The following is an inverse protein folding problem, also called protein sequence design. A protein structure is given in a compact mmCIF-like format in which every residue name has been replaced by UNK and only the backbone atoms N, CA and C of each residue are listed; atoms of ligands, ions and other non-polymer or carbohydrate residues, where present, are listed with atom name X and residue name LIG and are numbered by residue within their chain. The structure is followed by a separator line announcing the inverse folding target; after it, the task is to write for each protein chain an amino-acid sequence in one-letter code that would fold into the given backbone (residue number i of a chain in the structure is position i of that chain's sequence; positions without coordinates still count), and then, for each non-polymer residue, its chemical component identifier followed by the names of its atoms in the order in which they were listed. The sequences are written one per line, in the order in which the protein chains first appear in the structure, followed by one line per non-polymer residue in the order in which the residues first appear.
data_IF_457570863378
#
_entry.id   IF_457570863378
#
_cell.length_a   1.000
_cell.length_b   1.000
_cell.length_c   1.000
_cell.angle_alpha   90.00
_cell.angle_beta   90.00
_cell.angle_gamma   90.00
#
_symmetry.space_group_name_H-M   'P 1'
#
loop_
_entity.id
_entity.type
_entity.pdbx_description
1 polymer ?
#
# COMPACT_ATOMS: atom_id res chain seq x y z
N UNK A 1 -29.53 24.04 6.08
CA UNK A 1 -28.88 22.73 5.52
C UNK A 1 -27.60 22.56 6.19
N UNK A 2 -27.88 21.09 7.17
CA UNK A 2 -26.91 21.27 8.12
C UNK A 2 -25.48 20.65 7.75
N UNK A 3 -24.37 21.60 7.90
CA UNK A 3 -22.63 21.34 7.65
C UNK A 3 -22.18 20.05 8.17
N UNK A 4 -22.21 18.50 7.77
CA UNK A 4 -21.71 17.86 8.72
C UNK A 4 -20.43 17.80 8.57
N UNK A 5 -19.68 17.67 10.06
CA UNK A 5 -18.25 17.70 10.79
C UNK A 5 -17.46 16.81 9.82
N UNK A 6 -16.28 17.48 9.58
CA UNK A 6 -14.72 16.29 9.06
C UNK A 6 -14.51 15.56 10.28
N UNK A 7 -14.19 14.27 10.32
CA UNK A 7 -13.48 13.24 11.16
C UNK A 7 -11.99 13.78 11.34
N UNK A 8 -11.70 14.26 12.40
CA UNK A 8 -10.04 14.85 13.00
C UNK A 8 -8.90 13.44 12.70
N UNK A 9 -8.10 13.92 11.70
CA UNK A 9 -6.71 13.40 11.35
C UNK A 9 -6.08 12.99 12.75
N UNK A 10 -5.36 11.70 12.80
CA UNK A 10 -5.20 11.05 13.77
C UNK A 10 -3.44 11.40 13.65
N UNK A 11 -2.76 11.99 14.78
CA UNK A 11 -1.36 11.83 14.53
C UNK A 11 -0.78 10.50 14.19
N UNK A 12 0.34 10.68 13.24
CA UNK A 12 1.48 9.87 13.14
C UNK A 12 2.40 10.15 13.71
N UNK A 13 2.93 9.02 14.71
CA UNK A 13 4.53 9.47 15.26
C UNK A 13 5.06 8.33 14.51
N UNK A 14 6.49 9.96 14.50
CA UNK A 14 7.74 9.76 14.84
C UNK A 14 8.65 11.18 14.42
N UNK A 15 9.20 11.70 16.22
CA UNK A 15 10.14 12.55 16.38
C UNK A 15 11.26 11.70 17.44
N UNK A 16 12.32 11.34 17.03
CA UNK A 16 13.28 10.50 18.28
C UNK A 16 14.22 11.84 18.06
N UNK A 17 13.62 13.15 19.48
CA UNK A 17 14.55 13.39 20.17
C UNK A 17 16.15 13.05 20.86
N UNK A 18 16.90 13.42 20.30
CA UNK A 18 18.46 13.32 21.61
C UNK A 18 18.40 13.64 22.62
N UNK A 19 18.63 12.98 23.55
CA UNK A 19 19.24 13.84 24.86
C UNK A 19 20.75 13.47 25.04
N UNK A 20 21.06 14.32 25.25
CA UNK A 20 23.28 14.43 25.87
C UNK A 20 23.03 14.69 27.30
N UNK A 21 23.90 13.43 27.91
CA UNK A 21 24.82 14.47 29.24
C UNK A 21 24.69 13.85 30.25
N UNK A 22 25.36 14.01 31.83
CA UNK A 22 25.47 13.08 32.11
C UNK A 22 26.22 12.50 33.68
N UNK A 23 26.47 11.32 34.26
CA UNK A 23 27.59 11.54 35.33
C UNK A 23 27.19 11.24 36.63
N UNK A 24 27.04 10.53 37.45
CA UNK A 24 27.55 10.09 39.03
C UNK A 24 27.56 8.89 39.75
N UNK A 25 28.13 7.70 39.98
CA UNK A 25 28.95 7.33 40.98
C UNK A 25 27.78 7.19 42.19
N UNK A 26 27.96 5.62 42.65
CA UNK A 26 27.31 5.22 43.50
C UNK A 26 27.64 3.96 43.83
N UNK A 27 28.47 3.34 44.27
CA UNK A 27 28.90 1.63 44.89
C UNK A 27 28.66 1.67 45.66
N UNK A 28 27.96 0.73 46.47
CA UNK A 28 27.39 -0.32 47.41
C UNK A 28 27.03 -1.55 47.16
N UNK A 29 27.71 -2.76 47.69
CA UNK A 29 26.76 -3.60 47.96
C UNK A 29 26.73 -4.94 46.96
N UNK A 30 28.21 -5.93 47.05
CA UNK A 30 27.65 -7.23 46.43
C UNK A 30 26.78 -8.19 47.41
N UNK A 31 26.00 -8.43 46.60
CA UNK A 31 25.07 -10.06 47.38
C UNK A 31 25.16 -10.66 46.57
N UNK A 32 25.67 -12.09 46.54
CA UNK A 32 25.44 -13.09 45.28
C UNK A 32 24.17 -13.73 44.85
N UNK A 33 24.00 -13.98 43.52
CA UNK A 33 22.23 -14.19 43.55
C UNK A 33 22.56 -15.80 43.67
N UNK A 34 21.68 -16.28 44.37
CA UNK A 34 21.01 -17.77 44.16
C UNK A 34 20.70 -17.82 43.09
N UNK A 35 20.73 -19.03 42.36
CA UNK A 35 20.22 -19.75 41.19
C UNK A 35 19.26 -19.31 40.92
N UNK A 36 18.72 -18.68 40.02
CA UNK A 36 17.41 -18.95 39.49
C UNK A 36 17.29 -20.08 37.92
N UNK A 37 15.98 -20.95 38.46
CA UNK A 37 15.94 -21.89 37.39
C UNK A 37 15.93 -21.57 36.14
N UNK A 38 16.33 -22.41 34.99
CA UNK A 38 16.74 -21.97 34.12
C UNK A 38 15.31 -21.52 33.70
N UNK A 39 14.74 -20.38 32.91
CA UNK A 39 13.25 -19.60 32.63
C UNK A 39 13.13 -20.84 31.33
N UNK A 40 12.43 -21.48 30.70
CA UNK A 40 12.28 -22.42 29.90
C UNK A 40 12.05 -20.98 29.36
N UNK A 41 13.16 -20.94 27.44
CA UNK A 41 12.88 -20.56 26.51
C UNK A 41 11.78 -20.57 26.04
N UNK A 42 11.26 -19.32 25.22
CA UNK A 42 9.86 -19.78 24.78
C UNK A 42 10.23 -20.40 23.48
N UNK A 43 9.39 -21.37 23.34
CA UNK A 43 9.75 -22.50 21.67
C UNK A 43 9.47 -21.70 20.42
N UNK A 44 10.02 -20.62 19.61
CA UNK A 44 10.23 -19.67 18.62
C UNK A 44 8.77 -21.31 17.78
N UNK A 45 7.44 -20.40 17.84
CA UNK A 45 7.21 -21.60 16.54
C UNK A 45 7.60 -21.88 15.46
N UNK A 46 7.64 -22.74 15.21
CA UNK A 46 8.54 -23.18 14.19
C UNK A 46 7.53 -22.61 12.93
N UNK A 47 8.24 -21.93 12.24
CA UNK A 47 7.58 -20.93 11.11
C UNK A 47 7.23 -22.02 9.98
N UNK A 48 5.86 -21.64 10.59
CA UNK A 48 4.65 -22.62 8.83
C UNK A 48 4.95 -22.11 7.90
N UNK A 49 5.75 -22.37 6.95
CA UNK A 49 6.17 -22.75 5.51
C UNK A 49 4.96 -22.08 4.75
N UNK A 50 5.00 -20.83 3.99
CA UNK A 50 3.78 -20.29 3.24
C UNK A 50 3.51 -20.91 2.07
N UNK A 51 2.11 -21.27 1.97
CA UNK A 51 1.16 -22.22 0.77
C UNK A 51 1.67 -21.26 0.08
N UNK A 52 1.37 -21.80 -1.40
CA UNK A 52 1.70 -21.87 -2.61
C UNK A 52 0.88 -21.07 -3.00
N UNK A 53 1.16 -20.17 -4.28
CA UNK A 53 0.51 -19.68 -5.08
C UNK A 53 0.00 -20.69 -6.19
N UNK A 54 -0.89 -21.06 -6.55
CA UNK A 54 -1.58 -21.21 -7.71
C UNK A 54 -1.00 -21.24 -8.96
N UNK A 55 -0.08 -21.71 -10.11
CA UNK A 55 0.85 -21.60 -10.97
C UNK A 55 -0.12 -20.03 -11.68
N UNK A 56 -1.79 -20.14 -11.90
CA UNK A 56 -2.10 -18.88 -12.86
C UNK A 56 -1.64 -17.71 -11.46
N UNK A 57 -1.83 -17.77 -10.74
CA UNK A 57 -1.67 -16.70 -10.15
C UNK A 57 -0.39 -16.24 -9.31
N UNK A 58 0.59 -17.46 -9.69
CA UNK A 58 2.11 -17.19 -9.41
C UNK A 58 2.48 -16.03 -10.79
N UNK A 59 2.50 -15.78 -11.31
CA UNK A 59 2.48 -15.23 -12.57
C UNK A 59 1.38 -13.81 -12.62
N UNK A 60 0.67 -13.49 -11.73
CA UNK A 60 0.11 -12.60 -11.68
C UNK A 60 1.06 -11.24 -11.39
N UNK A 61 1.05 -9.87 -12.20
CA UNK A 61 1.51 -8.99 -12.06
C UNK A 61 1.18 -8.27 -10.78
N UNK A 62 0.17 -8.02 -10.58
CA UNK A 62 -0.15 -7.38 -9.00
C UNK A 62 0.13 -8.06 -7.75
N UNK A 63 0.26 -9.11 -8.19
CA UNK A 63 0.74 -10.46 -7.00
C UNK A 63 2.86 -10.26 -6.56
N UNK A 64 2.91 -10.24 -7.96
CA UNK A 64 4.09 -9.97 -8.37
C UNK A 64 5.25 -8.93 -8.05
N UNK A 65 4.35 -7.48 -8.36
CA UNK A 65 4.59 -6.37 -7.68
C UNK A 65 4.86 -6.48 -6.25
N UNK A 66 4.43 -7.03 -5.31
CA UNK A 66 4.13 -7.11 -3.93
C UNK A 66 4.66 -8.43 -3.11
N UNK A 67 5.36 -9.28 -4.51
CA UNK A 67 5.94 -10.86 -4.34
C UNK A 67 6.67 -10.75 -2.61
N UNK A 68 7.42 -9.80 -2.60
CA UNK A 68 8.47 -9.59 -1.20
C UNK A 68 7.73 -9.23 -0.14
N UNK A 69 6.22 -8.85 0.05
CA UNK A 69 5.48 -8.69 0.93
C UNK A 69 4.84 -9.80 1.29
N UNK A 70 4.27 -10.47 0.32
CA UNK A 70 3.17 -11.44 0.13
C UNK A 70 3.56 -12.61 1.23
N UNK A 71 3.06 -13.17 2.34
CA UNK A 71 3.52 -14.18 3.51
C UNK A 71 2.09 -14.58 3.58
N UNK A 72 1.24 -15.53 2.94
CA UNK A 72 0.22 -16.10 3.12
C UNK A 72 0.20 -16.88 4.15
N UNK A 73 -0.83 -16.78 4.82
CA UNK A 73 -1.25 -18.53 6.15
C UNK A 73 -2.02 -18.92 5.40
N UNK A 74 -2.72 -18.42 4.50
CA UNK A 74 -4.14 -19.16 4.11
C UNK A 74 -4.57 -18.53 2.60
N UNK A 75 -4.25 -19.54 1.24
CA UNK A 75 -4.50 -18.96 -0.25
C UNK A 75 -5.59 -20.43 -0.30
N UNK A 76 -6.79 -19.78 -0.62
CA UNK A 76 -8.33 -20.31 -1.45
C UNK A 76 -8.21 -20.07 -2.88
N UNK A 77 -8.79 -21.15 -3.73
CA UNK A 77 -9.28 -20.54 -5.00
C UNK A 77 -10.90 -20.92 -5.39
N UNK A 78 -11.66 -20.65 -6.37
CA UNK A 78 -12.59 -20.91 -6.98
C UNK A 78 -12.59 -20.15 -7.98
N UNK A 79 -12.77 -20.71 -8.77
CA UNK A 79 -12.56 -20.41 -10.49
C UNK A 79 -11.61 -19.83 -10.52
N UNK A 80 -11.69 -18.64 -11.53
CA UNK A 80 -10.59 -17.80 -11.70
C UNK A 80 -10.35 -16.67 -10.61
N UNK A 81 -10.81 -16.80 -9.26
CA UNK A 81 -10.71 -16.30 -8.46
C UNK A 81 -9.08 -16.77 -7.17
N UNK A 82 -8.83 -15.87 -6.83
CA UNK A 82 -7.76 -16.25 -5.71
C UNK A 82 -8.74 -15.22 -4.02
N UNK A 83 -8.64 -15.53 -3.09
CA UNK A 83 -8.60 -15.57 -1.50
C UNK A 83 -7.20 -15.63 -1.30
N UNK A 84 -6.48 -14.72 -0.28
CA UNK A 84 -5.36 -14.69 0.06
C UNK A 84 -5.73 -13.79 1.67
N UNK A 85 -5.27 -14.46 2.51
CA UNK A 85 -5.38 -14.34 4.22
C UNK A 85 -3.53 -13.86 4.44
N UNK A 86 -3.54 -13.21 5.13
CA UNK A 86 -1.99 -13.11 5.38
C UNK A 86 -1.92 -12.14 7.13
N UNK A 87 -0.92 -12.46 8.09
CA UNK A 87 -0.58 -11.12 9.02
C UNK A 87 -0.30 -9.97 8.51
N UNK A 88 -1.03 -8.91 9.49
CA UNK A 88 -0.31 -7.64 8.97
C UNK A 88 0.75 -7.41 9.52
N UNK A 89 1.47 -6.48 8.95
CA UNK A 89 3.09 -6.57 9.55
C UNK A 89 2.93 -5.56 10.65
N UNK A 90 2.22 -4.88 10.51
CA UNK A 90 2.37 -3.66 11.61
C UNK A 90 1.28 -3.91 12.94
N UNK A 91 0.62 -4.66 12.69
CA UNK A 91 0.37 -5.90 14.10
C UNK A 91 0.16 -7.19 13.74
N UNK A 92 0.57 -7.73 14.83
CA UNK A 92 1.08 -9.29 14.51
C UNK A 92 -0.01 -10.30 14.59
N UNK A 93 -1.12 -9.53 15.28
CA UNK A 93 -2.50 -10.50 15.49
C UNK A 93 -3.51 -10.03 14.58
N UNK A 94 -3.45 -9.22 13.70
CA UNK A 94 -4.55 -8.89 13.03
C UNK A 94 -4.28 -9.43 11.80
N UNK A 95 -5.28 -9.72 10.74
CA UNK A 95 -4.97 -10.48 9.58
C UNK A 95 -5.79 -9.37 8.33
N UNK A 96 -5.32 -9.69 6.97
CA UNK A 96 -5.41 -9.27 5.73
C UNK A 96 -6.07 -9.68 5.00
N UNK A 97 -7.05 -9.29 4.14
CA UNK A 97 -7.54 -10.36 3.03
C UNK A 97 -7.23 -9.13 1.89
N UNK A 98 -6.87 -10.44 0.40
CA UNK A 98 -6.71 -10.10 -0.52
C UNK A 98 -7.79 -10.97 -1.19
N UNK A 99 -8.73 -10.53 -2.22
CA UNK A 99 -9.01 -11.24 -2.72
C UNK A 99 -9.59 -10.68 -4.87
N UNK A 100 -8.98 -11.84 -5.57
CA UNK A 100 -8.81 -10.60 -6.81
C UNK A 100 -9.27 -12.20 -7.64
N UNK A 101 -10.04 -11.48 -8.99
CA UNK A 101 -10.45 -12.26 -9.73
C UNK A 101 -11.85 -11.81 -10.35
N UNK A 102 -12.61 -12.59 -11.29
CA UNK A 102 -14.04 -12.30 -11.62
C UNK A 102 -15.09 -12.40 -10.34
N UNK A 103 -16.20 -11.16 -10.21
CA UNK A 103 -16.92 -10.72 -9.13
C UNK A 103 -17.28 -11.62 -8.75
N UNK A 104 -18.37 -12.54 -9.58
CA UNK A 104 -19.11 -13.72 -9.08
C UNK A 104 -18.35 -14.74 -7.66
N UNK A 105 -17.20 -15.25 -8.59
CA UNK A 105 -16.44 -16.08 -7.30
C UNK A 105 -15.93 -15.33 -6.85
N UNK A 106 -15.01 -14.05 -6.57
CA UNK A 106 -14.14 -13.72 -5.54
C UNK A 106 -15.72 -13.61 -4.65
N UNK A 107 -17.05 -12.67 -5.23
CA UNK A 107 -17.77 -13.08 -3.73
C UNK A 107 -18.54 -14.42 -3.53
N UNK A 108 -18.40 -15.37 -3.99
CA UNK A 108 -18.45 -16.84 -3.26
C UNK A 108 -17.11 -17.25 -2.34
N UNK A 109 -15.97 -16.70 -2.68
CA UNK A 109 -14.79 -17.07 -1.88
C UNK A 109 -14.96 -16.07 -0.72
N UNK A 110 -15.18 -15.03 -0.55
CA UNK A 110 -15.61 -14.09 0.66
C UNK A 110 -16.78 -14.27 1.81
N UNK A 111 -17.49 -14.98 0.46
CA UNK A 111 -19.00 -15.37 1.56
C UNK A 111 -18.48 -17.13 2.47
N UNK A 112 -17.45 -18.01 1.84
CA UNK A 112 -17.09 -19.26 2.06
C UNK A 112 -16.42 -18.78 3.06
N UNK A 113 -15.38 -18.00 3.10
CA UNK A 113 -14.11 -17.90 4.28
C UNK A 113 -14.95 -17.24 5.40
N UNK A 114 -15.31 -17.03 5.85
CA UNK A 114 -16.52 -16.96 7.30
C UNK A 114 -15.57 -16.35 8.98
N UNK A 115 -13.83 -15.65 8.08
CA UNK A 115 -13.57 -15.24 9.36
C UNK A 115 -13.65 -13.86 9.39
N UNK A 116 -13.86 -13.60 10.84
CA UNK A 116 -14.17 -12.09 11.28
C UNK A 116 -13.43 -10.81 11.99
N UNK A 117 -11.68 -11.57 11.57
CA UNK A 117 -10.80 -10.24 12.50
C UNK A 117 -9.73 -10.11 11.45
N UNK A 118 -10.15 -9.69 10.34
CA UNK A 118 -9.39 -8.74 9.13
C UNK A 118 -9.62 -7.21 9.53
N UNK A 119 -8.50 -6.62 9.31
CA UNK A 119 -7.78 -5.01 10.06
C UNK A 119 -8.46 -4.25 8.44
N UNK A 120 -7.99 -5.02 7.40
CA UNK A 120 -8.51 -4.47 6.35
C UNK A 120 -8.60 -5.50 5.48
N UNK A 121 -9.39 -5.57 3.74
CA UNK A 121 -9.08 -5.89 2.39
C UNK A 121 -9.39 -5.52 1.75
N UNK A 122 -8.50 -6.40 1.33
CA UNK A 122 -8.78 -5.39 -0.63
C UNK A 122 -8.87 -6.74 -1.57
N UNK A 123 -10.96 -5.97 -1.84
CA UNK A 123 -11.52 -7.25 -3.04
C UNK A 123 -11.67 -6.43 -4.01
N UNK A 124 -11.71 -6.91 -4.70
CA UNK A 124 -12.21 -6.50 -6.18
C UNK A 124 -13.28 -5.51 -6.56
N UNK A 125 -13.46 -4.37 -7.03
CA UNK A 125 -13.99 -3.33 -6.90
C UNK A 125 -15.44 -3.78 -7.19
N UNK A 126 -15.24 -4.34 -7.95
CA UNK A 126 -16.62 -5.18 -9.26
C UNK A 126 -17.53 -6.28 -8.12
N UNK A 127 -16.93 -6.75 -6.97
CA UNK A 127 -17.20 -7.45 -6.39
C UNK A 127 -17.97 -7.23 -5.25
N UNK A 128 -17.81 -5.73 -4.85
CA UNK A 128 -18.53 -4.92 -4.09
C UNK A 128 -20.06 -4.61 -4.50
N UNK A 129 -20.16 -4.94 -6.14
CA UNK A 129 -21.85 -4.89 -6.37
C UNK A 129 -22.12 -6.29 -6.53
N UNK A 130 -21.56 -7.08 -5.95
CA UNK A 130 -22.23 -8.72 -5.85
C UNK A 130 -22.42 -9.13 -4.15
N UNK A 131 -21.61 -8.36 -3.15
CA UNK A 131 -21.64 -8.84 -2.25
C UNK A 131 -22.51 -7.65 -1.39
N UNK A 132 -23.34 -8.64 -0.55
CA UNK A 132 -24.14 -7.43 0.22
C UNK A 132 -23.52 -7.41 1.63
N UNK A 133 -23.53 -6.16 1.67
CA UNK A 133 -23.29 -5.15 2.91
C UNK A 133 -23.20 -6.09 4.25
N UNK A 134 -23.99 -7.10 4.71
CA UNK A 134 -24.05 -7.93 5.76
C UNK A 134 -22.93 -8.83 5.54
N UNK A 135 -22.32 -9.02 4.55
CA UNK A 135 -20.97 -10.14 4.05
C UNK A 135 -20.00 -9.53 4.45
N UNK A 136 -20.09 -8.29 4.17
CA UNK A 136 -18.13 -7.49 4.57
C UNK A 136 -18.52 -6.90 5.71
N UNK A 137 -19.59 -6.56 6.44
CA UNK A 137 -19.59 -6.51 7.85
C UNK A 137 -19.34 -7.54 8.90
N UNK A 138 -19.77 -8.69 8.76
CA UNK A 138 -19.30 -10.00 8.82
C UNK A 138 -17.77 -10.42 8.99
N UNK A 139 -16.96 -9.98 7.99
CA UNK A 139 -15.79 -10.02 7.85
C UNK A 139 -14.83 -8.48 8.78
N UNK A 140 -15.98 -8.25 9.44
CA UNK A 140 -14.96 -6.83 10.67
C UNK A 140 -15.22 -5.85 9.80
N UNK A 141 -15.23 -5.57 8.35
CA UNK A 141 -14.93 -4.71 7.53
C UNK A 141 -15.99 -3.55 6.89
N UNK A 142 -15.89 -2.39 6.94
CA UNK A 142 -16.71 -1.32 6.30
C UNK A 142 -16.05 -1.11 4.85
N UNK A 143 -16.86 -1.30 3.86
CA UNK A 143 -16.56 -0.64 2.57
C UNK A 143 -16.16 0.90 2.35
N UNK A 144 -14.91 0.65 1.85
CA UNK A 144 -14.08 2.14 1.49
C UNK A 144 -13.84 2.21 0.18
N UNK A 145 -14.77 2.65 -0.78
CA UNK A 145 -13.85 3.28 -2.01
C UNK A 145 -13.40 4.33 -1.91
N UNK A 146 -11.56 3.94 -2.33
CA UNK A 146 -10.72 5.04 -1.57
C UNK A 146 -10.36 5.94 -3.14
N UNK A 147 -11.51 5.16 -4.26
CA UNK A 147 -11.80 6.14 -5.59
C UNK A 147 -10.84 5.80 -6.51
N UNK A 148 -10.04 4.89 -6.07
CA UNK A 148 -8.44 4.62 -7.02
C UNK A 148 -8.86 3.09 -7.08
N UNK A 149 -8.59 2.14 -8.31
CA UNK A 149 -8.59 1.34 -9.12
C UNK A 149 -7.21 1.00 -9.60
N UNK A 150 -6.56 -0.46 -9.46
CA UNK A 150 -5.28 -0.69 -9.55
C UNK A 150 -6.09 -1.42 -10.88
N UNK A 151 -5.00 -0.70 -11.74
CA UNK A 151 -4.70 -1.01 -13.38
C UNK A 151 -2.98 -1.41 -14.04
N UNK A 152 -3.42 -2.83 -14.27
CA UNK A 152 -2.35 -3.62 -15.06
C UNK A 152 -2.25 -3.11 -16.35
N UNK A 153 -1.71 -3.03 -16.96
CA UNK A 153 -1.53 -2.82 -18.86
C UNK A 153 -0.09 -3.33 -19.65
N UNK A 154 0.00 -4.33 -20.39
CA UNK A 154 1.13 -4.29 -21.24
C UNK A 154 0.98 -3.70 -22.53
N UNK A 155 -0.45 -3.60 -22.62
CA UNK A 155 -0.44 -2.15 -23.82
C UNK A 155 -0.67 -0.45 -23.56
N UNK A 156 0.45 0.37 -24.60
CA UNK A 156 0.15 1.46 -24.02
C UNK A 156 -1.33 1.86 -24.41
N UNK A 157 -2.00 2.81 -23.86
CA UNK A 157 -3.32 3.97 -24.48
C UNK A 157 -2.76 4.39 -26.12
N UNK A 158 -3.73 4.22 -26.73
CA UNK A 158 -3.25 5.36 -27.61
C UNK A 158 -3.38 6.65 -27.52
N UNK A 159 -2.31 7.45 -28.42
CA UNK A 159 -1.80 8.70 -28.20
C UNK A 159 -2.64 9.82 -28.13
N UNK A 160 -2.94 10.47 -26.89
CA UNK A 160 -3.72 12.12 -27.32
C UNK A 160 -2.91 13.13 -27.20
N UNK A 161 -3.66 14.02 -28.40
CA UNK A 161 -3.11 15.22 -28.76
C UNK A 161 -2.08 15.82 -27.24
N UNK A 162 -2.92 16.01 -26.30
CA UNK A 162 -2.44 16.81 -24.56
C UNK A 162 -0.78 16.05 -24.25
N UNK A 163 -0.48 14.98 -24.96
CA UNK A 163 0.78 14.62 -24.19
C UNK A 163 1.87 15.29 -24.62
N UNK A 164 1.72 16.52 -26.08
CA UNK A 164 2.64 16.81 -26.59
C UNK A 164 2.81 18.66 -25.16
N UNK A 165 1.63 18.41 -24.32
CA UNK A 165 2.13 19.08 -23.18
C UNK A 165 2.74 18.43 -21.82
N UNK A 166 3.28 17.41 -21.90
CA UNK A 166 3.59 17.00 -20.86
C UNK A 166 5.27 16.79 -21.58
N UNK A 167 6.23 16.48 -20.34
CA UNK A 167 7.59 16.57 -20.45
C UNK A 167 7.88 16.03 -19.18
N UNK A 168 9.34 14.88 -19.17
CA UNK A 168 9.96 14.66 -18.30
C UNK A 168 10.26 15.94 -17.36
N UNK A 169 10.37 15.72 -15.62
CA UNK A 169 11.04 16.72 -15.11
C UNK A 169 12.28 16.18 -14.41
N UNK A 170 13.08 17.14 -14.05
CA UNK A 170 14.00 16.72 -13.17
C UNK A 170 13.96 16.37 -11.58
N UNK A 171 13.90 15.71 -10.61
CA UNK A 171 13.37 15.16 -9.85
C UNK A 171 14.27 16.02 -8.40
N UNK A 172 15.33 16.54 -9.21
CA UNK A 172 16.30 17.05 -8.45
C UNK A 172 16.06 18.70 -8.69
N UNK A 173 16.21 19.44 -9.56
CA UNK A 173 15.89 20.35 -9.63
C UNK A 173 14.14 21.08 -9.81
N UNK A 174 13.70 19.87 -9.62
CA UNK A 174 12.26 20.61 -10.17
C UNK A 174 11.62 19.78 -8.82
N UNK A 175 11.88 19.36 -7.45
CA UNK A 175 11.54 18.31 -6.80
C UNK A 175 10.36 19.43 -5.75
N UNK A 176 10.86 20.66 -5.61
CA UNK A 176 9.42 21.54 -4.79
C UNK A 176 8.54 21.52 -5.11
N UNK A 177 8.64 22.01 -7.17
CA UNK A 177 7.59 22.21 -7.94
C UNK A 177 6.75 20.96 -7.52
N UNK A 178 6.98 19.98 -7.95
CA UNK A 178 6.52 18.71 -7.67
C UNK A 178 5.61 18.56 -6.47
N UNK A 179 6.57 18.62 -5.21
CA UNK A 179 6.32 18.47 -4.09
C UNK A 179 4.82 19.39 -3.40
N UNK A 180 5.07 20.26 -4.15
CA UNK A 180 4.02 21.77 -4.02
C UNK A 180 2.65 21.51 -5.05
N UNK A 181 2.78 20.92 -5.82
CA UNK A 181 1.66 20.42 -7.11
C UNK A 181 1.12 19.09 -6.46
N UNK A 182 1.85 18.21 -5.81
CA UNK A 182 1.31 16.75 -5.02
C UNK A 182 -0.23 17.48 -3.57
N UNK A 183 0.66 18.17 -3.01
CA UNK A 183 0.41 19.02 -1.73
C UNK A 183 -0.89 19.80 -1.98
N UNK A 184 -1.22 20.35 -2.97
CA UNK A 184 -2.29 20.70 -3.22
C UNK A 184 -3.78 19.86 -3.73
N UNK A 185 -2.77 18.66 -4.84
CA UNK A 185 -3.88 17.96 -5.98
C UNK A 185 -4.00 16.63 -5.32
N UNK A 186 -3.31 15.99 -4.41
CA UNK A 186 -3.71 15.00 -3.58
C UNK A 186 -2.50 15.24 -2.09
N UNK A 187 -3.05 15.91 -1.30
CA UNK A 187 -2.31 15.92 0.39
C UNK A 187 -2.00 15.00 1.11
N UNK A 188 -2.71 13.67 0.48
CA UNK A 188 -2.45 12.49 1.44
C UNK A 188 -1.30 11.54 0.56
N UNK A 189 -1.37 12.17 -0.20
CA UNK A 189 -0.04 11.45 -1.09
C UNK A 189 1.46 11.33 -0.35
N UNK A 190 2.31 10.28 -0.52
CA UNK A 190 3.23 10.06 0.24
C UNK A 190 4.46 9.89 -0.59
N UNK A 191 4.14 10.11 -1.84
CA UNK A 191 4.94 10.35 -3.19
C UNK A 191 6.18 11.61 -2.88
N UNK A 192 7.47 11.00 -2.96
CA UNK A 192 8.20 11.92 -2.71
C UNK A 192 9.37 11.64 -4.49
N UNK A 193 9.70 12.53 -5.04
CA UNK A 193 10.62 12.99 -6.17
C UNK A 193 11.96 12.06 -5.76
N UNK A 194 12.52 12.27 -4.18
CA UNK A 194 13.64 12.04 -3.60
C UNK A 194 13.63 10.41 -4.04
N UNK A 195 13.02 9.79 -4.30
CA UNK A 195 13.30 8.49 -4.18
C UNK A 195 14.12 7.82 -5.25
N UNK A 196 14.55 6.41 -4.95
CA UNK A 196 15.75 6.20 -5.76
C UNK A 196 15.12 5.50 -7.28
N UNK A 197 15.81 5.78 -8.15
CA UNK A 197 15.24 5.11 -9.51
C UNK A 197 13.89 5.90 -10.14
N UNK A 198 13.31 7.05 -9.23
CA UNK A 198 11.75 7.52 -9.80
C UNK A 198 12.51 8.72 -11.07
N UNK A 199 11.65 8.86 -11.89
CA UNK A 199 10.92 9.36 -12.88
C UNK A 199 9.97 10.22 -13.01
N UNK A 200 9.46 11.28 -13.65
CA UNK A 200 8.52 12.43 -12.91
C UNK A 200 8.14 13.05 -14.43
N UNK A 201 6.99 13.35 -14.68
CA UNK A 201 6.11 13.66 -16.20
C UNK A 201 5.39 15.00 -15.27
N UNK A 202 5.30 16.24 -15.61
CA UNK A 202 4.53 17.03 -15.76
C UNK A 202 3.94 18.17 -16.49
N UNK A 203 2.85 19.07 -16.50
CA UNK A 203 2.61 20.03 -17.27
C UNK A 203 2.85 21.17 -16.81
N UNK A 204 3.30 22.26 -17.28
CA UNK A 204 3.58 23.61 -17.16
C UNK A 204 2.19 24.25 -16.50
N UNK A 205 2.11 25.20 -16.17
CA UNK A 205 1.01 26.02 -16.22
C UNK A 205 1.01 27.03 -17.01
N UNK A 206 -0.07 26.90 -18.09
CA UNK A 206 0.23 28.16 -18.95
C UNK A 206 0.48 29.70 -18.79
N UNK A 207 -0.66 29.75 -17.39
CA UNK A 207 -0.86 31.31 -16.95
C UNK A 207 0.34 31.40 -16.05
N UNK A 208 0.64 30.94 -15.52
CA UNK A 208 1.84 30.99 -14.43
C UNK A 208 3.18 30.12 -14.39
N UNK A 209 4.51 30.52 -14.88
CA UNK A 209 5.38 29.97 -15.57
C UNK A 209 6.40 29.53 -14.51
N UNK A 210 6.51 28.21 -14.03
CA UNK A 210 7.72 27.64 -13.38
C UNK A 210 6.56 26.97 -12.72
N UNK A 211 5.63 26.76 -12.22
CA UNK A 211 3.85 26.46 -11.91
C UNK A 211 3.48 24.74 -13.05
N UNK A 212 3.42 23.54 -12.13
CA UNK A 212 2.98 22.75 -12.67
C UNK A 212 1.64 22.71 -12.51
N UNK A 213 0.85 22.66 -13.60
CA UNK A 213 -0.30 22.25 -13.42
C UNK A 213 -0.74 21.11 -13.22
N UNK A 214 0.11 19.60 -13.47
CA UNK A 214 -0.05 18.17 -13.37
C UNK A 214 0.82 17.50 -12.96
N UNK A 215 1.43 16.63 -12.40
CA UNK A 215 2.47 15.53 -12.23
C UNK A 215 2.02 14.15 -12.29
N UNK A 216 2.85 13.73 -12.67
CA UNK A 216 2.80 11.58 -12.26
C UNK A 216 4.05 10.87 -12.57
N UNK A 217 4.42 10.12 -11.08
CA UNK A 217 5.53 9.88 -10.36
C UNK A 217 5.26 7.94 -11.51
N UNK A 218 6.58 7.72 -11.80
CA UNK A 218 6.82 6.27 -11.95
C UNK A 218 7.90 5.80 -11.13
N UNK A 219 7.87 4.94 -10.53
CA UNK A 219 9.26 4.10 -9.61
C UNK A 219 9.23 2.45 -10.43
N UNK A 220 10.99 2.12 -10.90
CA UNK A 220 11.00 0.57 -11.13
C UNK A 220 10.47 -0.57 -10.50
N UNK A 221 9.64 -1.57 -10.67
CA UNK A 221 9.16 -2.49 -9.43
C UNK A 221 9.96 -3.75 -10.70
N UNK A 222 9.68 -4.37 -10.05
CA UNK A 222 10.20 -5.85 -10.09
C UNK A 222 9.91 -6.73 -11.38
N UNK A 223 8.44 -6.36 -11.72
CA UNK A 223 8.24 -7.18 -12.95
C UNK A 223 7.46 -8.25 -13.18
N UNK A 224 6.69 -8.56 -14.12
CA UNK A 224 5.92 -9.83 -14.60
C UNK A 224 7.40 -10.76 -14.85
N UNK A 225 7.67 -11.88 -14.79
CA UNK A 225 8.30 -12.94 -14.66
C UNK A 225 9.03 -13.29 -16.10
N UNK A 226 10.33 -13.05 -16.68
CA UNK A 226 10.78 -12.52 -18.04
C UNK A 226 11.89 -11.62 -18.02
N UNK A 227 11.83 -10.41 -16.84
CA UNK A 227 12.75 -9.61 -16.99
C UNK A 227 12.71 -7.93 -17.91
N UNK A 228 11.26 -7.58 -17.85
CA UNK A 228 11.42 -6.30 -18.35
C UNK A 228 11.26 -5.75 -17.31
N UNK A 229 10.97 -5.74 -16.06
CA UNK A 229 10.44 -4.95 -15.33
C UNK A 229 9.00 -3.83 -15.33
N UNK A 230 8.56 -3.54 -14.32
CA UNK A 230 7.51 -2.93 -14.45
C UNK A 230 7.53 -1.37 -13.99
N UNK A 231 7.22 -0.65 -14.68
CA UNK A 231 6.82 0.61 -13.53
C UNK A 231 5.33 0.66 -12.90
N UNK A 232 5.23 1.11 -11.40
CA UNK A 232 4.57 1.65 -10.91
C UNK A 232 4.08 2.76 -10.84
N UNK A 233 3.06 3.61 -11.58
CA UNK A 233 2.88 5.04 -11.18
C UNK A 233 1.76 5.35 -10.16
N UNK A 234 2.83 6.29 -9.75
CA UNK A 234 1.96 6.75 -8.20
C UNK A 234 2.37 8.54 -8.49
N UNK A 235 2.18 9.04 -7.08
CA UNK A 235 2.06 10.61 -7.20
C UNK A 235 1.64 11.60 -8.49
N UNK A 236 0.18 10.86 -8.65
CA UNK A 236 -0.62 11.41 -9.30
C UNK A 236 -1.29 12.63 -9.01
N UNK A 237 -1.00 13.70 -9.76
CA UNK A 237 -1.75 15.14 -8.65
C UNK A 237 -2.31 16.10 -10.32
N UNK A 238 -3.40 17.06 -10.39
CA UNK A 238 -3.53 18.03 -11.31
C UNK A 238 -4.49 18.87 -10.65
N UNK A 239 -3.75 19.75 -10.93
CA UNK A 239 -4.25 20.78 -10.01
C UNK A 239 -6.16 21.63 -10.55
N UNK A 240 -6.65 22.05 -9.46
CA UNK A 240 -7.82 22.09 -9.50
C UNK A 240 -8.52 23.21 -11.26
N UNK A 241 -8.93 23.40 -11.80
CA UNK A 241 -9.22 23.96 -12.52
C UNK A 241 -8.29 23.39 -14.08
N UNK A 242 -7.01 22.63 -14.41
CA UNK A 242 -6.21 21.65 -14.78
C UNK A 242 -7.24 20.68 -15.36
N UNK A 243 -8.30 20.16 -14.94
CA UNK A 243 -8.94 18.77 -15.54
C UNK A 243 -9.76 18.93 -16.35
#
# INVERSE_FOLDING_TARGET
MTRAADPAAAPHPDDPGTPDVPGSSGARGRSAPQGEPPVATPEVPALHASPALPPAWAQDPFLLDEHRWWRPEHVETSGDALLLVQRSTDEPTATMLLAAGPAPDVAALVRAHGVRTHRFAWVETAALDVLHLKEVTRLGLTPNRTGWEWLVTDRAPAEVAAEAHVRELDPVAEGDAIRACLALANPTTEADPSGAGERWWGVVDPEEPGVLAGVVGAAPRSGRPGGAGSAHLHGLGVRPGGR
#
